data_IF_689207899014
#
_entry.id   IF_689207899014
#
_cell.length_a   1.000
_cell.length_b   1.000
_cell.length_c   1.000
_cell.angle_alpha   90.00
_cell.angle_beta   90.00
_cell.angle_gamma   90.00
#
_symmetry.space_group_name_H-M   'P 1'
#
loop_
_entity.id
_entity.type
_entity.pdbx_description
1 polymer ?
#
# COMPACT_ATOMS: atom_id res chain seq x y z
N UNK A 1 -8.33 -0.06 -15.96
CA UNK A 1 -9.22 -0.42 -15.76
C UNK A 1 -9.11 -1.19 -13.87
N UNK A 2 -8.30 -2.14 -13.83
CA UNK A 2 -7.64 -3.31 -12.84
C UNK A 2 -7.73 -2.21 -11.61
N UNK A 3 -6.98 -0.98 -11.79
CA UNK A 3 -6.51 0.06 -10.98
C UNK A 3 -7.99 0.67 -10.19
N UNK A 4 -8.88 0.83 -11.12
CA UNK A 4 -10.15 1.38 -9.96
C UNK A 4 -10.91 0.38 -9.43
N UNK A 5 -10.64 -0.95 -9.92
CA UNK A 5 -11.53 -2.02 -9.28
C UNK A 5 -10.97 -2.55 -7.86
N UNK A 6 -9.69 -2.19 -7.61
CA UNK A 6 -9.30 -2.62 -6.04
C UNK A 6 -9.84 -1.41 -5.31
N UNK A 7 -10.15 -0.51 -5.72
CA UNK A 7 -10.87 0.31 -4.56
C UNK A 7 -12.56 0.08 -4.52
N UNK A 8 -12.63 -0.04 -5.49
CA UNK A 8 -14.45 -0.67 -5.92
C UNK A 8 -14.72 -2.08 -5.15
N UNK A 9 -14.84 -2.26 -3.62
CA UNK A 9 -14.81 -3.45 -3.29
C UNK A 9 -16.14 -4.31 -4.09
N UNK A 10 -15.89 -5.83 -4.02
CA UNK A 10 -17.32 -6.82 -4.22
C UNK A 10 -18.16 -6.39 -4.02
N UNK A 11 -18.56 -5.85 -2.65
CA UNK A 11 -19.89 -5.14 -2.10
C UNK A 11 -20.35 -3.91 -2.78
N UNK A 12 -19.23 -3.28 -2.80
CA UNK A 12 -20.04 -2.13 -3.78
C UNK A 12 -20.27 -2.21 -5.17
N UNK A 13 -20.12 -2.95 -5.58
CA UNK A 13 -20.54 -3.76 -6.93
C UNK A 13 -21.62 -4.73 -7.49
N UNK A 14 -21.87 -5.23 -5.95
CA UNK A 14 -22.94 -6.15 -5.66
C UNK A 14 -24.26 -5.02 -5.42
N UNK A 15 -24.15 -3.86 -4.74
CA UNK A 15 -24.95 -3.07 -4.67
C UNK A 15 -25.47 -1.87 -5.48
N UNK A 16 -24.35 -1.62 -6.15
CA UNK A 16 -25.01 -0.99 -7.88
C UNK A 16 -25.56 -1.76 -8.58
N UNK A 17 -25.63 -3.54 -8.89
CA UNK A 17 -26.52 -4.02 -9.11
C UNK A 17 -27.86 -4.22 -8.57
N UNK A 18 -27.61 -4.47 -7.59
CA UNK A 18 -28.91 -4.23 -6.43
C UNK A 18 -30.14 -2.77 -6.94
N UNK A 19 -29.20 -1.56 -7.08
CA UNK A 19 -29.33 -0.29 -7.79
C UNK A 19 -30.24 -0.78 -9.18
N UNK A 20 -30.18 -1.49 -9.83
CA UNK A 20 -30.69 -1.68 -10.95
C UNK A 20 -29.63 -1.49 -12.37
N UNK A 21 -28.24 -0.83 -11.85
CA UNK A 21 -27.13 -1.00 -12.74
C UNK A 21 -26.88 -2.38 -13.14
N UNK A 22 -26.34 -1.41 -14.80
CA UNK A 22 -26.12 -2.56 -15.73
C UNK A 22 -24.62 -3.01 -15.61
N UNK A 23 -24.42 -3.99 -15.54
CA UNK A 23 -22.46 -4.56 -15.63
C UNK A 23 -21.87 -3.38 -16.58
N UNK A 24 -22.56 -3.08 -17.46
CA UNK A 24 -22.32 -2.07 -18.88
C UNK A 24 -21.94 -0.59 -17.53
N UNK A 25 -23.13 -0.54 -17.27
CA UNK A 25 -23.39 1.28 -16.49
C UNK A 25 -22.03 1.24 -15.73
N UNK A 26 -21.98 0.04 -14.86
CA UNK A 26 -21.03 0.20 -14.01
C UNK A 26 -19.30 0.42 -14.47
N UNK A 27 -18.89 -0.44 -15.36
CA UNK A 27 -18.27 -0.67 -16.53
C UNK A 27 -17.66 0.88 -16.30
N UNK A 28 -18.54 1.41 -17.43
CA UNK A 28 -18.54 2.68 -18.00
C UNK A 28 -18.31 3.52 -16.59
N UNK A 29 -18.66 3.78 -15.75
CA UNK A 29 -18.65 4.88 -14.86
C UNK A 29 -17.56 4.63 -13.74
N UNK A 30 -17.02 3.03 -13.57
CA UNK A 30 -15.95 2.69 -13.34
C UNK A 30 -14.42 3.26 -14.44
N UNK A 31 -14.61 3.15 -15.55
CA UNK A 31 -13.85 3.67 -16.41
C UNK A 31 -13.07 5.11 -16.32
N UNK A 32 -14.68 5.87 -15.94
CA UNK A 32 -14.40 7.42 -16.26
C UNK A 32 -13.80 7.88 -14.27
N UNK A 33 -14.27 6.87 -13.73
CA UNK A 33 -14.07 7.12 -12.38
C UNK A 33 -12.79 7.95 -11.96
N UNK A 34 -12.34 8.92 -11.78
CA UNK A 34 -11.39 10.28 -10.99
C UNK A 34 -10.88 9.51 -9.73
N UNK A 35 -10.17 8.63 -9.63
CA UNK A 35 -9.90 8.03 -7.81
C UNK A 35 -9.14 9.56 -7.61
N UNK A 36 -9.36 9.89 -6.67
CA UNK A 36 -8.61 11.09 -5.14
C UNK A 36 -7.17 10.96 -5.69
N UNK A 37 -6.52 11.71 -5.87
CA UNK A 37 -5.20 11.88 -5.94
C UNK A 37 -4.25 11.30 -4.80
N UNK A 38 -5.04 11.88 -3.84
CA UNK A 38 -4.91 11.70 -2.34
C UNK A 38 -4.91 10.29 -1.76
N UNK A 39 -5.44 9.37 -2.65
CA UNK A 39 -5.46 8.50 -2.00
C UNK A 39 -4.63 7.17 -2.98
N UNK A 40 -4.53 7.54 -3.89
CA UNK A 40 -3.37 6.71 -5.18
C UNK A 40 -3.20 8.09 -6.17
N UNK A 41 -2.23 7.75 -6.40
CA UNK A 41 -1.35 8.71 -7.48
C UNK A 41 -0.13 7.57 -7.96
N UNK A 42 0.19 7.85 -9.18
CA UNK A 42 1.42 7.01 -10.14
C UNK A 42 1.61 8.17 -10.91
N UNK A 43 3.27 8.45 -10.89
CA UNK A 43 4.36 9.10 -11.15
C UNK A 43 5.49 8.25 -12.16
N UNK A 44 6.39 9.26 -12.67
CA UNK A 44 7.63 8.55 -13.82
C UNK A 44 8.49 9.42 -12.93
N UNK A 45 9.39 9.30 -12.40
CA UNK A 45 11.10 10.37 -12.31
C UNK A 45 11.79 9.17 -12.50
N UNK A 46 12.81 9.51 -13.31
CA UNK A 46 13.68 9.64 -14.06
C UNK A 46 13.93 8.07 -14.55
N UNK A 47 12.20 7.71 -14.96
CA UNK A 47 12.47 6.17 -15.52
C UNK A 47 11.86 5.08 -14.31
N UNK A 48 12.09 5.80 -13.02
CA UNK A 48 10.65 5.24 -12.15
C UNK A 48 9.43 5.44 -11.97
N UNK A 49 8.55 4.75 -12.12
CA UNK A 49 7.58 4.46 -11.67
C UNK A 49 7.46 4.64 -10.04
N UNK A 50 6.67 5.70 -9.83
CA UNK A 50 6.35 5.64 -8.44
C UNK A 50 4.88 5.71 -8.13
N UNK A 51 4.21 4.96 -7.59
CA UNK A 51 2.90 4.30 -7.08
C UNK A 51 2.87 5.14 -5.50
N UNK A 52 2.05 5.56 -5.47
CA UNK A 52 1.60 5.88 -3.50
C UNK A 52 0.19 5.78 -3.58
N UNK A 53 0.31 4.98 -2.23
CA UNK A 53 -1.07 4.34 -2.39
C UNK A 53 -2.04 5.11 -1.04
N UNK A 54 -2.50 5.49 -0.23
CA UNK A 54 -3.13 5.70 0.86
C UNK A 54 -4.16 4.80 1.35
N UNK A 55 -3.56 3.75 2.23
CA UNK A 55 -4.13 2.90 2.51
C UNK A 55 -4.06 3.62 3.89
N UNK A 56 -5.49 3.39 4.62
CA UNK A 56 -5.79 3.97 6.12
C UNK A 56 -5.12 2.69 6.43
N UNK A 57 -4.17 3.24 7.91
CA UNK A 57 -4.07 1.93 8.81
C UNK A 57 -5.12 1.69 9.72
N UNK A 58 -4.90 0.42 9.77
CA UNK A 58 -6.48 -0.10 10.54
C UNK A 58 -7.04 -1.06 9.90
N UNK A 59 -7.48 -1.18 8.52
CA UNK A 59 -8.26 -1.73 7.73
C UNK A 59 -7.30 -2.80 7.13
N UNK A 60 -7.55 -3.96 7.57
CA UNK A 60 -6.49 -5.21 6.94
C UNK A 60 -7.27 -5.61 5.81
N UNK A 61 -8.29 -5.36 4.79
CA UNK A 61 -8.63 -6.09 3.85
C UNK A 61 -8.54 -4.76 2.88
N UNK A 62 -8.47 -3.53 3.27
CA UNK A 62 -7.63 -2.35 2.20
C UNK A 62 -6.41 -2.82 1.94
N UNK A 63 -5.26 -2.76 2.76
CA UNK A 63 -3.71 -3.10 2.92
C UNK A 63 -3.77 -4.18 2.04
N UNK A 64 -4.06 -5.82 2.10
CA UNK A 64 -4.13 -7.00 1.82
C UNK A 64 -4.22 -6.58 0.18
N UNK A 65 -5.41 -6.04 -0.35
CA UNK A 65 -6.04 -5.49 -1.46
C UNK A 65 -4.89 -4.30 -2.26
N UNK A 66 -4.58 -3.56 -1.29
CA UNK A 66 -3.25 -3.16 -1.41
C UNK A 66 -1.69 -3.99 -1.94
N UNK A 67 -1.26 -4.63 -1.23
CA UNK A 67 -0.57 -5.95 -1.50
C UNK A 67 -0.68 -6.50 -2.22
N UNK A 68 -1.77 -7.13 -2.54
CA UNK A 68 -2.20 -8.05 -3.77
C UNK A 68 -1.62 -7.62 -5.38
N UNK A 69 -2.19 -6.03 -5.88
CA UNK A 69 -2.10 -4.81 -6.19
C UNK A 69 -0.63 -4.80 -6.96
N UNK A 70 0.41 -4.13 -5.63
CA UNK A 70 1.63 -4.14 -5.59
C UNK A 70 2.54 -5.63 -6.21
N UNK A 71 1.55 -6.46 -5.47
CA UNK A 71 2.44 -8.09 -6.09
C UNK A 71 2.38 -8.49 -7.72
N UNK A 72 1.44 -8.14 -8.03
CA UNK A 72 1.39 -7.94 -9.56
C UNK A 72 1.84 -7.10 -10.40
N UNK A 73 2.19 -6.17 -10.13
CA UNK A 73 2.90 -5.27 -10.75
C UNK A 73 4.63 -5.96 -11.59
N UNK A 74 4.02 -5.26 -12.57
CA UNK A 74 5.43 -6.10 -13.43
C UNK A 74 7.00 -5.14 -13.07
N UNK A 75 7.97 -5.72 -12.92
CA UNK A 75 9.56 -5.35 -13.22
C UNK A 75 10.07 -5.45 -11.67
N UNK A 76 11.05 -5.32 -10.63
CA UNK A 76 11.45 -5.05 -9.73
C UNK A 76 11.16 -3.90 -8.97
N UNK A 77 10.85 -4.01 -7.79
CA UNK A 77 10.26 -3.47 -7.37
C UNK A 77 10.79 -2.87 -5.75
N UNK A 78 10.60 -2.24 -5.05
CA UNK A 78 11.02 -1.39 -3.58
C UNK A 78 9.41 -1.08 -3.04
N UNK A 79 9.70 -1.58 -2.06
CA UNK A 79 8.25 -1.45 -1.64
C UNK A 79 8.41 0.28 0.00
N UNK A 80 7.79 1.05 0.47
CA UNK A 80 7.60 2.21 1.60
C UNK A 80 6.71 1.81 2.67
N UNK A 81 6.53 1.01 3.26
CA UNK A 81 5.55 1.14 4.45
C UNK A 81 5.56 2.28 5.73
N UNK A 82 4.79 2.96 5.29
CA UNK A 82 4.69 3.79 6.31
C UNK A 82 3.41 3.81 7.31
N UNK A 83 2.55 3.07 7.74
CA UNK A 83 1.75 2.94 8.13
C UNK A 83 1.51 3.21 9.94
N UNK A 84 0.49 4.70 9.77
CA UNK A 84 0.46 4.94 11.08
C UNK A 84 -0.36 4.30 11.95
N UNK A 85 -0.07 4.08 13.16
CA UNK A 85 -0.72 3.54 14.47
C UNK A 85 -1.62 4.53 15.35
N UNK A 86 -1.01 6.11 15.32
CA UNK A 86 -1.61 7.07 15.62
C UNK A 86 -2.53 7.46 15.39
N UNK A 87 -3.65 7.35 16.18
CA UNK A 87 -5.30 7.79 15.73
C UNK A 87 -5.33 8.93 16.16
N UNK A 88 -4.78 9.37 17.26
CA UNK A 88 -5.36 10.45 17.57
C UNK A 88 -4.23 11.66 18.29
N UNK A 89 -3.90 13.03 18.09
CA UNK A 89 -3.36 13.60 19.00
C UNK A 89 -2.62 13.32 20.18
N UNK A 90 -2.65 12.50 20.84
CA UNK A 90 -2.69 11.85 22.41
C UNK A 90 -1.25 10.76 22.42
N UNK A 91 -0.79 10.21 21.08
CA UNK A 91 0.25 9.44 21.24
C UNK A 91 -0.30 8.03 21.94
N UNK A 92 -1.19 8.04 22.16
CA UNK A 92 -1.61 6.33 22.64
C UNK A 92 -1.34 5.13 21.51
N UNK A 93 -0.56 4.70 21.50
CA UNK A 93 -0.11 3.89 20.51
C UNK A 93 -1.60 2.61 20.38
N UNK A 94 -2.03 2.70 19.00
CA UNK A 94 -3.48 1.62 19.10
C UNK A 94 -3.10 0.28 18.81
N UNK A 95 -4.81 -0.38 19.08
CA UNK A 95 -4.18 -1.94 18.97
C UNK A 95 -4.02 -2.35 17.22
N UNK A 96 -2.90 -3.00 17.65
CA UNK A 96 -2.21 -3.17 16.05
C UNK A 96 -2.45 -4.75 15.69
N UNK A 97 -3.36 -5.15 16.38
CA UNK A 97 -3.70 -6.75 16.18
C UNK A 97 -3.86 -6.67 14.55
N UNK A 98 -4.82 -5.84 13.76
CA UNK A 98 -5.08 -5.61 12.24
C UNK A 98 -4.08 -5.84 11.57
N UNK A 99 -2.67 -6.03 12.14
CA UNK A 99 -1.43 -5.98 10.65
C UNK A 99 -1.53 -7.89 10.67
N UNK A 100 -2.00 -8.79 12.18
CA UNK A 100 -2.45 -10.05 11.81
C UNK A 100 -3.49 -10.48 10.78
N UNK A 101 -4.08 -9.95 10.71
CA UNK A 101 -5.48 -9.91 9.94
C UNK A 101 -5.06 -9.43 8.18
N UNK A 102 -4.12 -8.99 7.96
CA UNK A 102 -3.37 -8.33 6.50
C UNK A 102 -2.72 -9.48 6.04
N UNK A 103 -3.04 -9.52 4.78
CA UNK A 103 -2.32 -10.88 3.98
C UNK A 103 -0.75 -9.75 3.69
N UNK A 104 -0.04 -9.90 4.51
CA UNK A 104 1.75 -9.42 3.93
C UNK A 104 2.54 -10.43 3.05
N UNK A 105 1.77 -11.43 3.47
CA UNK A 105 2.12 -12.49 2.44
C UNK A 105 2.74 -12.25 0.93
N UNK A 106 1.38 -11.51 0.16
CA UNK A 106 1.47 -10.63 -0.88
C UNK A 106 3.08 -10.14 -0.97
N UNK A 107 3.45 -9.74 -0.12
CA UNK A 107 4.38 -9.00 -0.56
C UNK A 107 6.09 -9.59 0.02
N UNK A 108 6.04 -11.18 0.51
CA UNK A 108 6.97 -12.29 -0.34
C UNK A 108 7.29 -12.54 -1.34
N UNK A 109 7.89 -11.68 -2.69
CA UNK A 109 8.00 -11.70 -3.72
C UNK A 109 9.32 -12.22 -4.46
N UNK A 110 9.89 -12.57 -5.76
CA UNK A 110 10.97 -12.03 -5.69
C UNK A 110 11.33 -10.94 -6.70
N UNK A 111 10.66 -10.31 -7.02
CA UNK A 111 10.44 -9.54 -7.64
C UNK A 111 10.41 -8.05 -6.61
N UNK A 112 10.25 -8.07 -5.42
CA UNK A 112 10.54 -7.11 -4.42
C UNK A 112 11.34 -7.65 -3.82
N UNK A 113 12.57 -6.20 -3.86
CA UNK A 113 13.97 -6.51 -3.82
C UNK A 113 14.18 -5.86 -2.24
N UNK A 114 13.44 -5.08 -1.87
CA UNK A 114 13.39 -4.51 -0.95
C UNK A 114 11.83 -3.95 -0.20
N UNK A 115 11.61 -3.85 1.07
CA UNK A 115 10.84 -3.09 1.89
C UNK A 115 11.46 -2.22 2.92
N UNK A 116 11.38 -0.80 2.98
CA UNK A 116 11.48 -0.03 4.31
C UNK A 116 10.23 0.20 4.66
N UNK A 117 10.37 0.05 6.61
CA UNK A 117 9.56 0.40 7.18
C UNK A 117 9.79 1.32 8.05
N UNK A 118 9.25 2.17 8.38
CA UNK A 118 8.95 3.62 8.97
C UNK A 118 7.96 3.68 9.69
N UNK A 119 8.08 4.43 11.21
CA UNK A 119 7.21 4.80 12.17
C UNK A 119 7.24 4.39 13.50
N UNK A 120 6.42 4.50 14.49
CA UNK A 120 6.79 4.08 16.24
C UNK A 120 6.75 2.43 16.05
N UNK A 121 5.74 1.77 15.42
CA UNK A 121 5.97 0.25 15.58
C UNK A 121 6.80 -0.13 14.64
N UNK A 122 7.65 -0.01 13.89
CA UNK A 122 8.74 -0.79 13.03
C UNK A 122 9.10 -2.15 13.50
N UNK A 123 9.02 -2.43 14.66
CA UNK A 123 9.48 -3.78 15.37
C UNK A 123 8.09 -4.90 15.03
N UNK A 124 7.06 -4.45 15.42
CA UNK A 124 5.88 -5.07 14.66
C UNK A 124 5.84 -5.35 13.23
N UNK A 125 5.83 -4.35 12.40
CA UNK A 125 6.11 -4.60 10.96
C UNK A 125 7.27 -5.51 10.76
N UNK A 126 8.07 -5.15 11.08
CA UNK A 126 9.31 -6.37 11.08
C UNK A 126 9.08 -8.07 11.25
N UNK A 127 8.23 -7.98 12.79
CA UNK A 127 7.87 -9.12 13.11
C UNK A 127 7.10 -9.51 11.57
N UNK A 128 5.90 -9.03 11.59
CA UNK A 128 4.84 -9.47 10.97
C UNK A 128 5.38 -10.13 9.28
N UNK A 129 6.11 -9.12 8.62
CA UNK A 129 6.71 -9.32 7.29
C UNK A 129 7.71 -10.46 7.29
N UNK A 130 8.26 -11.16 8.68
CA UNK A 130 9.22 -12.17 8.48
C UNK A 130 8.02 -12.83 8.62
N UNK A 131 7.13 -12.68 9.33
CA UNK A 131 5.78 -14.24 9.89
C UNK A 131 5.17 -14.47 7.95
N UNK A 132 5.52 -13.37 7.59
CA UNK A 132 5.05 -13.61 5.85
C UNK A 132 5.85 -14.76 5.30
N UNK A 133 6.87 -14.47 5.58
CA UNK A 133 8.32 -15.31 5.05
C UNK A 133 9.25 -14.06 4.68
N UNK A 134 9.01 -13.08 4.59
CA UNK A 134 9.85 -12.09 3.95
C UNK A 134 10.80 -12.13 4.02
N UNK A 135 12.31 -12.30 3.45
CA UNK A 135 14.06 -12.51 4.14
C UNK A 135 14.25 -10.93 5.27
N UNK A 136 14.69 -11.31 6.54
CA UNK A 136 14.93 -10.18 6.91
C UNK A 136 16.14 -9.00 6.37
N UNK A 137 17.41 -9.55 5.12
CA UNK A 137 17.86 -9.03 4.41
C UNK A 137 17.11 -8.17 3.72
N UNK A 138 15.94 -7.70 3.30
CA UNK A 138 15.51 -7.55 2.35
C UNK A 138 14.21 -6.24 3.15
N UNK A 139 14.81 -6.42 4.70
CA UNK A 139 13.47 -5.36 4.99
C UNK A 139 14.36 -4.22 5.76
N UNK A 140 14.17 -3.06 5.79
CA UNK A 140 15.14 -1.87 6.31
C UNK A 140 14.21 -0.93 7.30
N UNK A 141 14.89 -1.08 8.48
CA UNK A 141 13.94 -0.33 9.54
C UNK A 141 14.50 1.50 9.18
N UNK A 142 13.57 2.72 9.29
CA UNK A 142 13.96 3.66 9.83
C UNK A 142 13.14 4.43 10.52
N UNK A 143 13.82 5.65 11.44
CA UNK A 143 12.69 6.41 12.38
C UNK A 143 12.71 7.93 11.75
N UNK A 144 13.20 7.84 10.48
CA UNK A 144 13.34 9.16 9.62
C UNK A 144 11.73 9.10 8.20
N UNK A 145 10.60 8.98 8.91
CA UNK A 145 9.71 8.65 7.80
C UNK A 145 10.00 9.49 6.45
N UNK A 146 10.17 10.64 6.36
CA UNK A 146 10.14 11.65 5.64
C UNK A 146 11.45 11.51 4.69
N UNK A 147 12.74 10.67 5.53
CA UNK A 147 13.77 10.70 4.71
C UNK A 147 13.83 9.20 4.38
N UNK A 148 12.57 8.21 4.63
CA UNK A 148 12.08 6.48 4.15
C UNK A 148 13.13 6.35 2.56
N UNK A 149 13.17 7.09 1.92
CA UNK A 149 13.57 7.18 0.60
C UNK A 149 14.95 7.09 0.20
N UNK A 150 15.80 7.50 1.49
CA UNK A 150 16.89 7.16 1.49
C UNK A 150 17.49 5.86 1.54
N UNK A 151 16.85 5.27 1.53
CA UNK A 151 16.50 3.64 2.30
C UNK A 151 16.85 2.69 1.22
N UNK A 152 16.30 3.30 0.14
CA UNK A 152 16.02 2.68 -1.41
C UNK A 152 17.59 2.56 -2.24
N UNK A 153 17.10 1.01 -2.20
CA UNK A 153 18.34 0.74 -3.54
C UNK A 153 17.79 1.07 -4.99
N UNK A 154 17.86 1.77 -5.67
CA UNK A 154 17.37 2.76 -6.93
C UNK A 154 17.70 1.27 -8.13
N UNK A 155 18.95 0.79 -8.03
CA UNK A 155 19.96 0.22 -9.02
C UNK A 155 19.23 -1.19 -9.39
N UNK A 156 18.51 -0.54 -10.77
CA UNK A 156 17.59 -2.33 -11.47
C UNK A 156 16.39 -2.10 -10.70
N UNK A 157 15.59 -0.90 -9.78
CA UNK A 157 14.63 -0.88 -9.69
C UNK A 157 13.38 -0.17 -10.74
N UNK A 158 12.51 -0.95 -11.10
CA UNK A 158 11.60 -0.51 -12.08
C UNK A 158 10.26 0.39 -11.30
N UNK A 159 10.05 -0.07 -9.99
CA UNK A 159 9.08 0.94 -9.73
C UNK A 159 8.96 0.74 -8.11
N UNK A 160 8.61 2.32 -7.32
CA UNK A 160 8.55 2.15 -6.00
C UNK A 160 6.86 2.63 -5.57
N UNK A 161 7.05 1.71 -4.46
CA UNK A 161 5.35 1.59 -4.13
C UNK A 161 5.07 2.26 -2.83
N UNK A 162 5.20 3.02 -2.67
CA UNK A 162 4.94 3.65 -1.07
C UNK A 162 3.09 3.86 -0.63
N UNK A 163 3.71 3.29 0.28
CA UNK A 163 1.76 3.04 1.32
C UNK A 163 2.14 4.02 2.51
N UNK A 164 1.13 4.79 3.12
CA UNK A 164 1.09 5.55 4.24
C UNK A 164 0.38 6.69 3.98
N UNK A 165 0.44 7.04 5.35
CA UNK A 165 -0.59 8.51 5.05
C UNK A 165 1.02 9.39 4.65
N UNK A 166 0.26 10.67 3.61
CA UNK A 166 1.06 11.53 3.24
C UNK A 166 0.64 12.72 3.98
N UNK A 167 1.95 12.84 5.06
CA UNK A 167 1.97 14.13 5.92
C UNK A 167 2.07 15.57 4.71
N UNK A 168 1.12 15.29 3.60
CA UNK A 168 0.99 17.08 2.69
C UNK A 168 0.64 17.56 4.07
N UNK A 169 1.42 18.62 4.02
CA UNK A 169 0.62 20.04 4.68
C UNK A 169 -0.10 20.01 5.48
N UNK A 170 0.52 20.53 6.64
CA UNK A 170 0.17 22.22 7.43
C UNK A 170 1.35 23.14 7.14
#
# INVERSE_FOLDING_TARGET
>A
LEENLVFLRPLGLRLLREFGLTGEQIRNAIQNLNIVESRYSRSTVDGITIVTNMAKGQNPIACSCVFDYVSKEPGNKEVILLLEDIFDRKNSSENMTWIFDTDFEFLNQPNITNIVIGGLRTKDYKLRLMMAGVPEEKIKETTDEAGAYKSLNLDGTDSVCCMGRSRTGR
#
